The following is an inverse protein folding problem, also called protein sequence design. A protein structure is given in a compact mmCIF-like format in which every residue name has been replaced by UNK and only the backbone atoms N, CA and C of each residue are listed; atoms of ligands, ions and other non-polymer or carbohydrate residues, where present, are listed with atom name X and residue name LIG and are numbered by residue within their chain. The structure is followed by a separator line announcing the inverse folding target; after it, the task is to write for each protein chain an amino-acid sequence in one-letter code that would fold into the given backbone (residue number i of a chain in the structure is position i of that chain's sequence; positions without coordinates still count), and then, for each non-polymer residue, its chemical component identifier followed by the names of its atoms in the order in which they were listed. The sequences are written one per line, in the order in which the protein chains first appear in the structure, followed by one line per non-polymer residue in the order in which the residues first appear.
data_IF_206885070561
#
_entry.id   IF_206885070561
#
_cell.length_a   1.000
_cell.length_b   1.000
_cell.length_c   1.000
_cell.angle_alpha   90.00
_cell.angle_beta   90.00
_cell.angle_gamma   90.00
#
_symmetry.space_group_name_H-M   'P 1'
#
loop_
_entity.id
_entity.type
_entity.pdbx_description
1 polymer ?
#
# COMPACT_ATOMS: atom_id res chain seq x y z
N UNK A 1 17.81 24.36 20.64
CA UNK A 1 18.16 23.25 21.56
C UNK A 1 18.73 23.77 22.80
N UNK A 2 19.60 24.78 23.29
CA UNK A 2 20.84 24.84 24.24
C UNK A 2 19.24 25.29 25.72
N UNK A 3 18.51 25.91 25.21
CA UNK A 3 17.65 26.90 26.18
C UNK A 3 16.42 25.62 26.86
N UNK A 4 16.27 24.37 26.17
CA UNK A 4 15.17 23.34 26.23
C UNK A 4 16.12 22.52 27.13
N UNK A 5 16.95 22.09 26.28
CA UNK A 5 18.12 20.85 26.96
C UNK A 5 18.53 21.48 28.53
N UNK A 6 19.24 22.68 28.77
CA UNK A 6 18.96 23.81 30.07
C UNK A 6 17.61 23.74 31.05
N UNK A 7 16.30 23.58 30.53
CA UNK A 7 15.40 23.51 31.55
C UNK A 7 14.92 22.16 31.68
N UNK A 8 15.37 21.17 30.62
CA UNK A 8 15.11 19.47 30.83
C UNK A 8 15.97 18.89 32.28
N UNK A 9 17.22 19.53 31.64
CA UNK A 9 18.36 19.03 32.85
C UNK A 9 18.43 19.90 34.47
N UNK A 10 18.11 21.22 34.10
CA UNK A 10 18.01 21.97 35.31
C UNK A 10 16.95 21.67 36.19
N UNK A 11 15.53 21.84 35.58
CA UNK A 11 14.37 21.62 36.02
C UNK A 11 13.64 20.82 36.25
N UNK A 12 13.59 19.43 35.33
CA UNK A 12 13.09 18.74 35.34
C UNK A 12 14.26 17.31 35.77
N UNK A 13 15.86 17.72 36.23
CA UNK A 13 16.43 16.71 36.01
C UNK A 13 16.35 15.05 35.28
N UNK A 14 15.86 15.67 33.93
CA UNK A 14 16.12 14.49 33.31
C UNK A 14 17.28 14.52 32.28
N UNK A 15 18.01 13.65 31.46
CA UNK A 15 18.85 13.07 30.54
C UNK A 15 18.19 13.53 29.31
N UNK A 16 18.76 14.73 28.56
CA UNK A 16 18.62 14.82 27.27
C UNK A 16 19.31 14.04 26.02
N UNK A 17 19.02 13.17 25.27
CA UNK A 17 19.35 11.80 24.50
C UNK A 17 19.77 13.15 23.19
N UNK A 18 21.11 13.29 23.04
CA UNK A 18 21.76 14.49 22.65
C UNK A 18 21.59 13.92 20.74
N UNK A 19 22.04 12.53 20.91
CA UNK A 19 21.64 12.14 19.04
C UNK A 19 19.91 12.10 18.79
N UNK A 20 19.14 11.76 19.17
CA UNK A 20 17.88 11.75 19.16
C UNK A 20 16.86 12.70 19.19
N UNK A 21 17.75 13.67 19.65
CA UNK A 21 17.15 15.44 20.09
C UNK A 21 17.58 16.00 18.90
N UNK A 22 17.31 17.14 18.55
CA UNK A 22 16.89 17.97 17.48
C UNK A 22 15.85 19.04 17.39
N UNK A 23 16.00 20.51 16.91
CA UNK A 23 14.87 21.29 16.74
C UNK A 23 15.44 21.50 15.21
N UNK A 24 13.87 21.54 14.16
CA UNK A 24 14.41 21.44 12.62
C UNK A 24 13.06 21.85 12.42
N UNK A 25 12.87 22.13 10.90
CA UNK A 25 11.88 22.26 10.23
C UNK A 25 10.71 21.11 10.38
N UNK A 26 9.58 21.30 10.57
CA UNK A 26 8.16 20.44 10.55
C UNK A 26 8.58 19.52 9.50
N UNK A 27 9.30 19.74 8.80
CA UNK A 27 8.89 18.94 7.08
C UNK A 27 10.13 18.41 6.85
N UNK A 28 11.41 18.68 8.08
CA UNK A 28 12.38 17.52 7.73
C UNK A 28 12.46 16.95 8.64
N UNK A 29 11.35 16.86 9.66
CA UNK A 29 11.29 15.88 10.55
C UNK A 29 10.01 15.01 10.86
N UNK A 30 10.11 13.59 11.06
CA UNK A 30 8.65 12.78 11.16
C UNK A 30 8.37 12.78 13.04
N UNK A 31 7.46 12.67 13.00
CA UNK A 31 6.61 12.76 14.27
C UNK A 31 5.51 11.34 14.38
N UNK A 32 5.39 10.43 15.01
CA UNK A 32 4.17 9.37 15.07
C UNK A 32 4.21 8.60 13.77
N UNK A 33 5.12 8.77 12.23
CA UNK A 33 4.71 8.13 11.35
C UNK A 33 4.19 9.38 10.51
N UNK A 34 4.10 10.57 10.96
CA UNK A 34 3.54 11.63 9.64
C UNK A 34 4.93 12.57 9.30
N UNK A 35 4.67 13.75 8.74
CA UNK A 35 5.54 14.38 8.89
C UNK A 35 4.62 15.81 7.75
N UNK A 36 5.05 16.85 7.32
CA UNK A 36 4.75 17.95 7.14
C UNK A 36 4.80 18.48 5.59
N UNK A 37 4.01 19.17 4.72
CA UNK A 37 4.63 19.93 3.99
C UNK A 37 5.18 20.81 4.12
N UNK A 38 6.11 21.45 3.08
CA UNK A 38 6.86 22.86 3.17
C UNK A 38 5.70 24.04 2.85
N UNK A 39 4.54 23.75 2.15
CA UNK A 39 4.03 25.03 1.75
C UNK A 39 3.37 25.78 3.16
N UNK A 40 2.76 26.67 2.23
CA UNK A 40 2.68 27.56 3.19
C UNK A 40 1.70 27.73 4.54
N UNK A 41 0.75 26.94 4.31
CA UNK A 41 -0.52 25.64 4.80
C UNK A 41 0.19 24.25 5.17
N UNK A 42 0.97 23.85 6.01
CA UNK A 42 1.58 22.51 6.09
C UNK A 42 0.27 21.79 6.31
N UNK A 43 0.51 20.63 5.35
CA UNK A 43 -0.78 19.51 5.51
C UNK A 43 0.15 18.72 5.99
N UNK A 44 -0.50 17.30 7.09
CA UNK A 44 -0.14 16.44 7.57
C UNK A 44 -0.20 15.07 6.66
N UNK A 45 1.07 14.71 6.36
CA UNK A 45 1.31 13.28 5.16
C UNK A 45 2.23 12.08 5.65
N UNK A 46 1.49 10.97 5.38
CA UNK A 46 2.69 9.98 5.80
C UNK A 46 3.95 9.95 5.67
N UNK A 47 4.82 9.89 5.89
CA UNK A 47 6.13 9.80 6.65
C UNK A 47 6.77 8.74 5.35
N UNK A 48 8.00 9.17 4.66
CA UNK A 48 8.40 8.35 3.27
C UNK A 48 8.57 7.05 3.81
N UNK A 49 9.38 7.19 5.51
CA UNK A 49 9.53 5.78 6.20
C UNK A 49 8.19 4.58 6.26
N UNK A 50 7.00 5.22 7.35
CA UNK A 50 5.98 4.50 6.88
C UNK A 50 5.06 3.98 5.89
N UNK A 51 5.47 4.82 4.30
CA UNK A 51 5.51 4.47 3.08
C UNK A 51 5.81 3.10 2.85
N UNK A 52 7.17 2.82 3.08
CA UNK A 52 7.89 2.17 2.95
C UNK A 52 7.67 0.92 3.45
N UNK A 53 7.60 1.41 4.83
CA UNK A 53 7.15 -0.11 5.75
C UNK A 53 5.61 -0.72 5.72
N UNK A 54 4.64 0.17 5.22
CA UNK A 54 3.33 -0.29 4.48
C UNK A 54 3.94 -1.45 3.39
N UNK A 55 4.57 -0.88 2.54
CA UNK A 55 4.96 -1.58 0.63
C UNK A 55 5.83 -2.68 1.54
N UNK A 56 6.21 -2.82 2.67
CA UNK A 56 6.81 -3.71 2.64
C UNK A 56 6.48 -4.94 3.55
N UNK A 57 5.15 -4.99 4.21
CA UNK A 57 4.36 -5.20 4.96
C UNK A 57 3.26 -6.19 3.68
N UNK A 58 2.68 -5.14 2.97
CA UNK A 58 1.81 -5.78 1.99
C UNK A 58 2.85 -6.87 0.62
N UNK A 59 3.92 -6.42 0.71
CA UNK A 59 4.74 -7.79 0.12
C UNK A 59 4.74 -8.86 0.43
N UNK A 60 5.39 -8.85 2.64
CA UNK A 60 5.29 -10.01 2.82
C UNK A 60 4.15 -10.61 2.64
N UNK A 61 3.07 -10.52 3.06
CA UNK A 61 1.57 -10.71 2.95
C UNK A 61 1.19 -11.45 1.46
N UNK A 62 1.77 -10.86 0.32
CA UNK A 62 1.49 -11.17 -0.84
C UNK A 62 2.78 -12.03 -1.72
N UNK A 63 3.57 -12.44 -0.65
CA UNK A 63 4.66 -13.64 -1.04
C UNK A 63 4.25 -14.67 -1.85
N UNK A 64 4.60 -15.27 -2.90
CA UNK A 64 4.37 -16.03 -3.76
C UNK A 64 4.75 -17.60 -3.55
N UNK A 65 5.66 -17.56 -2.08
CA UNK A 65 6.04 -18.76 -1.77
C UNK A 65 5.20 -19.49 -0.84
N UNK A 66 4.44 -18.75 -0.08
CA UNK A 66 3.57 -18.53 1.54
C UNK A 66 2.93 -20.13 0.61
N UNK A 67 2.36 -20.33 -0.32
CA UNK A 67 1.68 -21.33 -0.56
C UNK A 67 0.11 -21.01 -0.14
N UNK A 68 -0.55 -19.60 -0.01
CA UNK A 68 -1.44 -19.32 0.25
C UNK A 68 -2.63 -18.86 -0.99
N UNK A 69 -4.11 -19.30 -0.01
CA UNK A 69 -4.96 -19.08 -1.42
C UNK A 69 -5.57 -17.86 -1.72
N UNK A 70 -6.20 -17.27 -2.05
CA UNK A 70 -6.20 -16.05 -2.97
C UNK A 70 -7.20 -15.26 -1.55
N UNK A 71 -8.24 -15.95 -0.81
CA UNK A 71 -8.69 -15.56 0.04
C UNK A 71 -8.39 -15.57 1.59
N UNK A 72 -7.59 -16.36 1.44
CA UNK A 72 -6.77 -16.33 3.41
C UNK A 72 -5.41 -15.17 3.19
N UNK A 73 -4.96 -14.84 2.01
CA UNK A 73 -4.31 -13.65 1.82
C UNK A 73 -4.63 -12.54 1.68
N UNK A 74 -6.15 -12.46 1.27
CA UNK A 74 -7.65 -11.14 0.90
C UNK A 74 -7.84 -10.79 2.56
N UNK A 75 -8.08 -11.68 3.41
CA UNK A 75 -8.27 -11.57 4.72
C UNK A 75 -6.99 -10.86 5.81
N UNK A 76 -6.20 -11.98 5.83
CA UNK A 76 -4.91 -11.27 6.46
C UNK A 76 -4.69 -9.62 5.97
N UNK A 77 -4.03 -9.35 4.70
CA UNK A 77 -4.23 -8.23 4.01
C UNK A 77 -5.39 -7.32 4.24
N UNK A 78 -6.67 -7.50 4.75
CA UNK A 78 -8.08 -6.89 5.03
C UNK A 78 -7.88 -6.19 6.77
N UNK A 79 -7.02 -7.18 7.27
CA UNK A 79 -7.14 -7.04 8.91
C UNK A 79 -6.09 -5.94 9.13
N UNK A 80 -4.69 -5.86 8.51
CA UNK A 80 -3.38 -5.14 8.50
C UNK A 80 -4.25 -3.84 7.67
N UNK A 81 -4.54 -3.80 6.77
CA UNK A 81 -5.13 -2.55 5.93
C UNK A 81 -6.22 -1.64 6.90
N UNK A 82 -7.05 -2.50 7.68
CA UNK A 82 -8.09 -1.98 8.76
C UNK A 82 -7.25 -0.89 9.81
N UNK A 83 -6.39 -1.55 10.47
CA UNK A 83 -6.01 -1.09 11.01
C UNK A 83 -4.84 0.03 10.89
N UNK A 84 -3.90 -0.04 9.93
CA UNK A 84 -3.18 0.86 9.23
C UNK A 84 -4.00 1.85 8.83
N UNK A 85 -5.50 1.84 7.88
CA UNK A 85 -5.92 2.83 7.59
C UNK A 85 -6.77 3.82 9.17
N UNK A 86 -6.71 3.12 10.35
CA UNK A 86 -7.35 3.13 11.47
C UNK A 86 -6.08 4.73 12.08
N UNK A 87 -4.85 4.30 11.57
CA UNK A 87 -4.25 5.24 11.96
C UNK A 87 -3.30 6.59 10.91
N UNK A 88 -3.84 6.10 9.91
CA UNK A 88 -2.67 7.36 8.69
C UNK A 88 -3.68 7.44 7.96
N UNK A 89 -5.62 7.07 7.92
CA UNK A 89 -6.07 7.63 7.53
C UNK A 89 -6.75 9.13 7.31
N UNK A 90 -6.43 9.62 8.65
CA UNK A 90 -6.20 11.09 9.15
C UNK A 90 -5.17 11.99 7.97
N UNK A 91 -4.49 11.25 7.10
CA UNK A 91 -3.63 12.22 5.97
C UNK A 91 -4.46 12.91 4.90
N UNK A 92 -4.05 14.45 5.56
CA UNK A 92 -4.20 15.65 4.48
C UNK A 92 -3.71 15.49 2.76
N UNK A 93 -3.00 14.05 2.55
CA UNK A 93 -2.41 14.50 1.61
C UNK A 93 -2.96 13.12 0.66
N UNK A 94 -4.53 12.83 0.42
CA UNK A 94 -5.10 11.78 -0.19
C UNK A 94 -3.76 11.51 -1.46
N UNK A 95 -3.43 12.15 -2.50
CA UNK A 95 -2.81 11.27 -3.65
C UNK A 95 -1.44 10.51 -3.19
N UNK A 96 -1.08 10.35 -1.37
CA UNK A 96 -0.53 9.16 -0.77
C UNK A 96 -0.94 8.36 -0.76
N UNK A 97 -2.46 8.21 -0.40
CA UNK A 97 -3.48 6.84 0.27
C UNK A 97 -3.79 6.43 -1.63
N UNK A 98 -3.90 7.28 -2.19
CA UNK A 98 -4.19 6.84 -3.44
C UNK A 98 -3.52 5.87 -4.47
N UNK A 99 -2.22 6.95 -4.73
CA UNK A 99 -0.84 5.45 -4.88
C UNK A 99 -1.15 4.32 -4.26
N UNK A 100 -0.79 4.36 -2.89
CA UNK A 100 -0.67 3.09 -2.04
C UNK A 100 -1.80 1.97 -2.62
N UNK A 101 -3.50 2.52 -2.39
CA UNK A 101 -4.15 2.01 -2.98
C UNK A 101 -4.13 1.40 -4.61
N UNK A 102 -3.39 2.21 -5.52
CA UNK A 102 -3.41 1.42 -7.10
C UNK A 102 -2.13 0.71 -7.04
N UNK A 103 -0.85 0.88 -5.84
CA UNK A 103 -0.33 0.20 -5.86
C UNK A 103 -0.16 -1.40 -5.20
N UNK A 104 -1.32 -1.16 -4.61
CA UNK A 104 -1.87 -2.33 -3.45
C UNK A 104 -2.37 -3.63 -4.63
N UNK A 105 -3.56 -2.62 -5.30
CA UNK A 105 -4.54 -3.63 -6.50
C UNK A 105 -3.73 -4.02 -7.37
N UNK A 106 -2.97 -3.16 -8.12
CA UNK A 106 -1.89 -3.64 -8.96
C UNK A 106 -1.25 -4.58 -8.49
N UNK A 107 -0.45 -4.37 -7.52
CA UNK A 107 0.15 -6.08 -6.59
C UNK A 107 -0.34 -7.05 -6.31
N UNK A 108 -1.95 -6.82 -5.72
CA UNK A 108 -3.05 -8.38 -5.84
C UNK A 108 -3.11 -9.09 -7.26
N UNK A 109 -3.39 -7.80 -8.62
CA UNK A 109 -3.39 -8.29 -9.85
C UNK A 109 -2.28 -9.02 -10.11
N UNK A 110 -0.91 -9.09 -9.84
CA UNK A 110 0.04 -9.23 -10.07
C UNK A 110 0.72 -10.68 -9.56
N UNK A 111 -0.03 -11.21 -8.56
CA UNK A 111 -0.24 -12.21 -7.45
C UNK A 111 -0.78 -13.36 -8.20
N UNK A 112 -2.32 -12.57 -8.08
CA UNK A 112 -3.87 -13.96 -9.11
C UNK A 112 -3.39 -14.18 -10.49
N UNK A 113 -2.90 -13.34 -10.96
CA UNK A 113 -1.89 -13.74 -12.31
C UNK A 113 -1.09 -14.88 -12.29
N UNK A 114 -0.29 -14.20 -11.46
CA UNK A 114 0.75 -16.04 -11.44
C UNK A 114 0.82 -16.87 -10.48
N UNK A 115 -0.79 -16.76 -10.22
CA UNK A 115 -1.35 -18.38 -9.53
C UNK A 115 -2.28 -18.58 -10.33
N UNK A 116 -2.26 -18.33 -11.54
CA UNK A 116 -2.65 -19.05 -12.71
C UNK A 116 -2.28 -19.77 -14.03
N UNK A 117 -0.93 -20.13 -12.76
CA UNK A 117 0.66 -20.43 -13.81
C UNK A 117 0.52 -20.32 -15.16
N UNK A 118 -0.66 -21.50 -15.68
CA UNK A 118 0.18 -21.93 -16.92
C UNK A 118 -1.49 -21.28 -18.18
N UNK A 119 -1.13 -20.95 -19.32
CA UNK A 119 -1.83 -20.56 -20.50
C UNK A 119 -2.99 -20.58 -20.26
N UNK A 120 -3.33 -22.37 -20.71
CA UNK A 120 -5.07 -22.46 -20.96
C UNK A 120 -5.77 -22.19 -19.41
N UNK A 121 -4.99 -22.24 -18.32
CA UNK A 121 -5.31 -21.94 -17.34
C UNK A 121 -5.97 -20.04 -17.17
N UNK A 122 -4.74 -18.95 -17.69
CA UNK A 122 -4.84 -17.43 -17.91
C UNK A 122 -5.98 -18.03 -18.27
N UNK A 123 -6.36 -17.96 -19.80
CA UNK A 123 -7.08 -18.07 -20.62
C UNK A 123 -8.75 -18.38 -20.31
N UNK A 124 -8.97 -19.52 -19.27
CA UNK A 124 -10.11 -20.00 -18.73
C UNK A 124 -10.34 -18.96 -17.65
N UNK A 125 -9.57 -18.63 -16.76
CA UNK A 125 -9.93 -17.51 -15.88
C UNK A 125 -10.43 -16.30 -16.08
N UNK A 126 -9.93 -15.64 -16.88
CA UNK A 126 -10.05 -14.45 -17.95
C UNK A 126 -11.27 -14.82 -18.54
N UNK A 127 -11.93 -15.56 -19.44
CA UNK A 127 -13.26 -15.85 -20.02
C UNK A 127 -14.36 -16.34 -18.77
N UNK A 128 -13.47 -17.12 -17.66
CA UNK A 128 -14.95 -16.76 -16.80
C UNK A 128 -15.06 -15.43 -15.81
N UNK A 129 -14.01 -14.68 -16.01
CA UNK A 129 -14.54 -13.24 -15.52
C UNK A 129 -15.07 -12.04 -16.67
N UNK A 130 -15.56 -12.47 -17.63
CA UNK A 130 -16.34 -11.74 -18.92
C UNK A 130 -15.35 -11.11 -19.63
N UNK A 131 -14.24 -11.86 -19.54
CA UNK A 131 -13.47 -11.05 -20.73
C UNK A 131 -13.13 -11.53 -21.74
N UNK A 132 -13.70 -10.41 -23.20
CA UNK A 132 -13.86 -11.17 -24.58
C UNK A 132 -12.41 -12.31 -24.70
N UNK A 133 -13.05 -13.59 -25.52
CA UNK A 133 -11.89 -14.28 -26.50
C UNK A 133 -10.57 -14.23 -26.90
N UNK A 134 -10.90 -12.90 -27.72
CA UNK A 134 -9.51 -12.25 -28.61
C UNK A 134 -8.89 -11.67 -27.23
N UNK A 135 -9.13 -10.96 -26.52
CA UNK A 135 -8.58 -10.38 -25.21
C UNK A 135 -7.78 -11.03 -24.22
N UNK A 136 -8.65 -12.32 -24.02
CA UNK A 136 -8.21 -13.11 -23.24
C UNK A 136 -6.99 -14.22 -23.68
N UNK A 137 -7.30 -14.72 -25.03
CA UNK A 137 -5.96 -15.16 -25.74
C UNK A 137 -5.05 -14.59 -25.99
N UNK A 138 -5.00 -13.42 -26.33
CA UNK A 138 -3.55 -12.25 -26.45
C UNK A 138 -2.95 -12.44 -25.23
N UNK A 139 -3.56 -11.95 -24.05
CA UNK A 139 -3.52 -11.64 -22.83
C UNK A 139 -2.59 -13.12 -22.13
N UNK A 140 -2.98 -14.25 -22.55
CA UNK A 140 -3.00 -15.58 -21.98
C UNK A 140 -0.99 -16.08 -22.36
N UNK A 141 -1.46 -15.69 -23.77
CA UNK A 141 -0.17 -15.89 -24.61
C UNK A 141 1.21 -14.81 -24.30
N UNK A 142 0.73 -14.31 -23.98
CA UNK A 142 1.91 -12.93 -23.45
C UNK A 142 3.27 -13.15 -22.64
N UNK A 143 3.98 -12.82 -22.94
CA UNK A 143 5.20 -13.00 -22.61
C UNK A 143 5.93 -12.02 -21.74
N UNK A 144 4.69 -11.11 -21.52
CA UNK A 144 5.29 -10.07 -20.65
C UNK A 144 4.80 -10.45 -18.85
N UNK A 145 6.01 -10.25 -17.64
CA UNK A 145 5.81 -10.43 -16.37
C UNK A 145 4.67 -10.10 -16.07
N UNK A 146 4.55 -10.76 -14.66
CA UNK A 146 3.07 -11.05 -13.95
C UNK A 146 2.91 -9.20 -13.37
N UNK A 147 3.45 -8.66 -13.49
CA UNK A 147 3.44 -7.44 -12.94
C UNK A 147 3.60 -6.21 -14.11
N UNK A 148 4.16 -6.18 -14.87
CA UNK A 148 3.36 -5.42 -16.57
C UNK A 148 2.17 -5.75 -16.48
N UNK A 149 1.66 -7.28 -16.91
CA UNK A 149 0.48 -7.55 -16.95
C UNK A 149 -0.66 -7.45 -16.29
N UNK A 150 -0.74 -7.14 -14.71
CA UNK A 150 -1.34 -6.31 -14.03
C UNK A 150 -2.20 -5.21 -14.15
N UNK A 151 -1.56 -4.52 -15.01
CA UNK A 151 -2.50 -3.14 -15.56
C UNK A 151 -3.10 -3.44 -17.19
N UNK A 152 -3.13 -4.41 -17.41
CA UNK A 152 -3.40 -5.08 -19.03
C UNK A 152 -5.22 -4.79 -18.34
N UNK A 153 -6.00 -4.55 -19.60
CA UNK A 153 -7.55 -4.35 -20.39
C UNK A 153 -7.96 -5.51 -19.44
N UNK A 154 -7.40 -6.83 -19.88
CA UNK A 154 -7.54 -7.54 -19.47
C UNK A 154 -8.11 -7.89 -18.13
N UNK A 155 -6.86 -7.66 -17.27
CA UNK A 155 -6.63 -8.22 -15.85
C UNK A 155 -7.16 -6.74 -15.28
N UNK A 156 -7.63 -5.69 -15.97
CA UNK A 156 -8.58 -4.73 -15.02
C UNK A 156 -10.18 -5.32 -15.50
N UNK A 157 -10.81 -5.93 -16.46
CA UNK A 157 -11.80 -6.44 -16.48
C UNK A 157 -11.93 -7.35 -15.66
N UNK A 158 -10.99 -8.82 -15.40
CA UNK A 158 -11.05 -9.92 -14.67
C UNK A 158 -11.24 -9.91 -13.53
N UNK A 159 -10.34 -8.84 -13.09
CA UNK A 159 -10.05 -8.43 -11.47
C UNK A 159 -10.16 -6.96 -10.89
N UNK A 160 -11.53 -6.23 -11.28
CA UNK A 160 -11.92 -5.12 -10.68
C UNK A 160 -11.68 -4.48 -9.66
N UNK A 161 -11.56 -3.17 -9.47
CA UNK A 161 -11.53 -2.95 -7.76
C UNK A 161 -12.65 -3.51 -6.89
N UNK A 162 -13.64 -3.52 -7.41
CA UNK A 162 -15.04 -4.37 -7.17
C UNK A 162 -14.63 -5.84 -6.41
N UNK A 163 -14.02 -6.49 -7.19
CA UNK A 163 -13.62 -7.79 -6.92
C UNK A 163 -12.84 -8.08 -5.44
N UNK A 164 -11.90 -6.99 -5.09
CA UNK A 164 -10.91 -6.84 -4.12
C UNK A 164 -11.92 -6.53 -3.00
N UNK A 165 -12.91 -5.88 -2.96
CA UNK A 165 -13.56 -4.88 -1.95
C UNK A 165 -14.25 -6.42 -1.22
N UNK A 166 -15.04 -7.37 -2.63
CA UNK A 166 -16.00 -8.30 -2.05
C UNK A 166 -15.11 -9.32 -1.14
N UNK A 167 -13.72 -9.38 -1.33
CA UNK A 167 -13.08 -9.95 -0.76
C UNK A 167 -12.55 -9.55 1.07
N UNK A 168 -13.11 -8.19 1.24
CA UNK A 168 -13.03 -7.59 2.10
C UNK A 168 -11.58 -7.05 2.56
N UNK A 169 -11.04 -6.35 1.60
CA UNK A 169 -9.98 -5.36 1.01
C UNK A 169 -10.36 -4.01 1.05
N UNK A 170 -10.20 -3.51 1.89
CA UNK A 170 -10.66 -1.94 2.45
C UNK A 170 -9.76 -0.95 1.52
N UNK A 171 -11.09 -0.37 0.98
CA UNK A 171 -10.69 1.09 0.28
C UNK A 171 -9.30 1.94 1.14
N UNK A 172 -8.28 2.64 0.73
CA UNK A 172 -7.43 3.35 1.12
C UNK A 172 -8.23 4.93 1.21
N UNK A 173 -8.65 5.47 0.04
CA UNK A 173 -9.41 6.48 -0.50
C UNK A 173 -10.71 5.95 0.08
N UNK A 174 -11.15 6.12 1.08
CA UNK A 174 -12.72 6.94 1.44
C UNK A 174 -12.94 8.03 0.63
N UNK A 175 -14.02 8.19 0.14
CA UNK A 175 -14.57 9.04 -0.12
C UNK A 175 -15.16 10.23 0.70
N UNK A 176 -14.39 11.16 0.72
CA UNK A 176 -14.86 12.41 1.54
C UNK A 176 -15.31 13.35 1.01
#
# INVERSE_FOLDING_TARGET
MASITRFITTKLKLKVNEQKSAVARPWERKFLGFSFTANREPKRRIAPKAVLRFKAKIREVTRRTRGVNVEKMAEELGRYLRGWLGYFGQCQTPSVLQGLEEWTRHRLRSVIWKQWDRGPVRFAELRKRGVGKDLAAQTAGSAHGPWGLANSPALQIALPNAYFDSLGIPRLTVGR
#
